data_IF_155967736589
#
_entry.id   IF_155967736589
#
_cell.length_a   1.000
_cell.length_b   1.000
_cell.length_c   1.000
_cell.angle_alpha   90.00
_cell.angle_beta   90.00
_cell.angle_gamma   90.00
#
_symmetry.space_group_name_H-M   'P 1'
#
loop_
_entity.id
_entity.type
_entity.pdbx_description
1 polymer ?
#
# COMPACT_ATOMS: atom_id res chain seq x y z
N UNK A 1 20.95 9.93 62.50
CA UNK A 1 21.01 11.15 62.82
C UNK A 1 20.08 12.01 61.85
N UNK A 2 19.05 12.78 62.79
CA UNK A 2 18.10 13.90 62.38
C UNK A 2 17.97 14.06 60.65
N UNK A 3 16.73 14.30 60.19
CA UNK A 3 15.30 15.08 60.95
C UNK A 3 14.44 14.94 60.04
N UNK A 4 13.25 14.11 60.56
CA UNK A 4 11.97 14.72 60.29
C UNK A 4 11.88 16.05 60.09
N UNK A 5 10.55 16.69 58.83
CA UNK A 5 9.45 17.57 58.87
C UNK A 5 8.72 17.26 57.89
N UNK A 6 7.69 16.79 58.58
CA UNK A 6 5.97 16.69 58.22
C UNK A 6 5.72 18.17 57.99
N UNK A 7 4.68 18.65 57.26
CA UNK A 7 4.10 19.25 56.99
C UNK A 7 2.64 19.02 56.44
N UNK A 8 1.83 19.05 57.35
CA UNK A 8 0.05 19.06 57.03
C UNK A 8 -0.24 20.22 56.82
N UNK A 9 -0.79 20.60 55.58
CA UNK A 9 -1.73 21.83 55.67
C UNK A 9 -2.74 20.67 54.55
N UNK A 10 -4.16 20.90 54.58
CA UNK A 10 -5.53 21.26 54.94
C UNK A 10 -6.44 21.83 54.10
N UNK A 11 -7.23 20.82 54.16
CA UNK A 11 -8.79 20.44 53.89
C UNK A 11 -9.23 21.28 53.40
N UNK A 12 -9.61 22.12 52.23
CA UNK A 12 -10.63 22.40 51.89
C UNK A 12 -12.27 21.69 50.64
N UNK A 13 -12.81 20.68 51.45
CA UNK A 13 -13.96 20.32 50.46
C UNK A 13 -14.70 21.69 50.20
N UNK A 14 -14.97 22.29 48.79
CA UNK A 14 -15.83 22.75 48.07
C UNK A 14 -16.71 22.18 47.10
N UNK A 15 -18.01 21.35 47.79
CA UNK A 15 -18.86 20.49 46.86
C UNK A 15 -19.52 21.76 45.80
N UNK A 16 -18.84 21.40 44.62
CA UNK A 16 -19.77 22.32 43.33
C UNK A 16 -20.51 20.84 43.22
N UNK A 17 -22.00 20.37 43.09
CA UNK A 17 -22.83 19.85 42.33
C UNK A 17 -22.42 20.50 40.61
N UNK A 18 -22.28 19.56 39.61
CA UNK A 18 -21.91 20.27 38.73
C UNK A 18 -23.31 19.09 37.98
N UNK A 19 -24.34 19.42 37.67
CA UNK A 19 -25.37 19.35 37.11
C UNK A 19 -24.81 18.43 35.59
N UNK A 20 -24.42 17.39 35.38
CA UNK A 20 -24.58 16.64 34.31
C UNK A 20 -25.46 17.01 33.11
N UNK A 21 -25.21 18.04 32.05
CA UNK A 21 -26.07 18.65 31.02
C UNK A 21 -25.80 17.19 29.89
N UNK A 22 -27.57 16.75 29.57
CA UNK A 22 -27.02 15.58 28.73
C UNK A 22 -26.12 16.42 27.36
N UNK A 23 -25.09 15.46 27.32
CA UNK A 23 -24.70 15.64 25.72
C UNK A 23 -26.08 15.65 24.54
N UNK A 24 -26.03 16.77 23.10
CA UNK A 24 -26.96 16.64 22.81
C UNK A 24 -26.29 14.93 21.65
N UNK A 25 -27.51 14.01 21.38
CA UNK A 25 -27.22 13.01 20.83
C UNK A 25 -26.54 13.57 19.29
N UNK A 26 -25.94 13.81 18.55
CA UNK A 26 -25.74 13.51 17.40
C UNK A 26 -26.16 12.58 16.45
N UNK A 27 -27.55 13.25 16.28
CA UNK A 27 -28.08 12.73 14.92
C UNK A 27 -26.83 12.27 14.06
N UNK A 28 -26.96 10.47 13.44
CA UNK A 28 -26.53 10.28 12.91
C UNK A 28 -26.79 10.53 11.41
N UNK A 29 -25.99 12.16 10.65
CA UNK A 29 -26.16 12.42 9.58
C UNK A 29 -26.55 11.61 8.65
N UNK A 30 -27.39 11.42 7.48
CA UNK A 30 -27.58 10.17 6.50
C UNK A 30 -26.08 10.18 6.09
N UNK A 31 -25.76 9.25 5.91
CA UNK A 31 -24.81 8.96 4.91
C UNK A 31 -25.38 9.41 3.60
N UNK A 32 -25.29 10.30 2.44
CA UNK A 32 -25.89 9.83 1.40
C UNK A 32 -25.11 8.99 0.74
N UNK A 33 -25.90 7.75 0.10
CA UNK A 33 -25.25 6.70 -0.57
C UNK A 33 -24.81 7.66 -1.85
N UNK A 34 -23.45 7.68 -1.88
CA UNK A 34 -22.73 8.14 -2.78
C UNK A 34 -23.73 7.72 -4.18
N UNK A 35 -24.08 8.18 -5.02
CA UNK A 35 -24.47 7.60 -6.39
C UNK A 35 -23.32 6.79 -6.75
N UNK A 36 -23.99 4.94 -7.38
CA UNK A 36 -23.06 4.39 -8.07
C UNK A 36 -22.90 4.94 -9.42
N UNK A 37 -21.20 4.73 -9.27
CA UNK A 37 -20.78 5.18 -11.08
C UNK A 37 -21.31 4.94 -11.98
N UNK A 38 -22.25 6.13 -12.66
CA UNK A 38 -22.78 5.68 -13.78
C UNK A 38 -21.53 5.43 -14.87
N UNK A 39 -21.52 4.61 -15.34
CA UNK A 39 -21.11 3.67 -16.58
C UNK A 39 -20.28 4.35 -17.57
N UNK A 40 -19.41 5.81 -16.87
CA UNK A 40 -18.54 6.18 -18.13
C UNK A 40 -17.46 7.33 -17.49
N UNK A 41 -16.60 7.12 -17.43
CA UNK A 41 -15.26 7.94 -17.34
C UNK A 41 -15.55 7.43 -18.53
N UNK A 42 -15.12 8.96 -19.16
CA UNK A 42 -14.55 8.90 -20.45
C UNK A 42 -12.71 8.12 -20.84
N UNK A 43 -12.96 7.43 -21.38
CA UNK A 43 -12.09 6.82 -21.65
C UNK A 43 -10.82 7.84 -22.23
N UNK A 44 -9.07 8.07 -21.80
CA UNK A 44 -8.79 8.72 -22.33
C UNK A 44 -8.45 8.28 -24.11
N UNK A 45 -8.39 9.64 -24.55
CA UNK A 45 -8.44 9.49 -26.20
C UNK A 45 -7.31 8.33 -26.96
N UNK A 46 -7.86 7.12 -26.73
CA UNK A 46 -6.61 6.15 -27.20
C UNK A 46 -5.60 6.54 -28.34
N UNK A 47 -5.74 7.27 -29.35
CA UNK A 47 -5.12 8.30 -30.33
C UNK A 47 -3.77 9.01 -29.59
N UNK A 48 -4.22 9.62 -28.62
CA UNK A 48 -3.81 10.39 -27.98
C UNK A 48 -2.32 9.86 -26.83
N UNK A 49 -3.12 8.50 -26.28
CA UNK A 49 -2.20 7.90 -25.26
C UNK A 49 -1.33 6.92 -26.58
N UNK A 50 -1.69 6.20 -27.03
CA UNK A 50 -0.46 5.55 -27.89
C UNK A 50 1.00 6.45 -28.88
N UNK A 51 0.37 7.61 -29.01
CA UNK A 51 0.87 9.07 -29.81
C UNK A 51 2.67 9.04 -29.00
N UNK A 52 2.24 9.07 -26.93
CA UNK A 52 2.53 9.48 -26.02
C UNK A 52 3.50 7.99 -25.84
N UNK A 53 2.88 6.89 -26.04
CA UNK A 53 3.86 5.82 -25.86
C UNK A 53 4.76 5.48 -26.56
N UNK A 54 4.22 5.32 -27.85
CA UNK A 54 5.22 5.78 -29.26
C UNK A 54 6.40 6.80 -29.03
N UNK A 55 6.08 7.63 -28.32
CA UNK A 55 7.14 8.75 -28.35
C UNK A 55 8.13 8.51 -27.34
N UNK A 56 7.85 7.87 -26.09
CA UNK A 56 8.67 7.52 -25.50
C UNK A 56 9.67 6.08 -25.72
N UNK A 57 8.89 5.43 -26.90
CA UNK A 57 9.88 3.82 -27.07
C UNK A 57 9.67 3.18 -26.29
N UNK A 58 10.37 2.16 -26.93
CA UNK A 58 10.35 0.85 -26.30
C UNK A 58 10.87 0.72 -24.92
N UNK A 59 10.11 0.18 -23.89
CA UNK A 59 10.08 -0.20 -22.63
C UNK A 59 12.24 -0.61 -21.98
N UNK A 60 12.97 -0.36 -21.66
CA UNK A 60 14.22 -0.86 -21.33
C UNK A 60 14.39 -2.22 -20.98
N UNK A 61 15.35 -3.28 -20.91
CA UNK A 61 14.95 -4.47 -20.86
C UNK A 61 15.42 -4.34 -19.13
N UNK A 62 14.75 -5.28 -17.85
CA UNK A 62 15.09 -5.27 -16.56
C UNK A 62 16.01 -6.45 -17.06
N UNK A 63 16.55 -6.48 -15.34
CA UNK A 63 17.55 -7.59 -14.96
C UNK A 63 16.33 -9.10 -14.37
N UNK A 64 16.97 -9.76 -14.48
CA UNK A 64 16.25 -11.04 -14.05
C UNK A 64 16.67 -12.06 -13.13
N UNK A 65 16.07 -12.55 -11.75
CA UNK A 65 16.95 -13.33 -10.70
C UNK A 65 17.02 -14.40 -11.17
N UNK A 66 18.73 -15.01 -10.95
CA UNK A 66 18.77 -16.22 -10.98
C UNK A 66 18.37 -16.88 -10.26
N UNK A 67 18.15 -18.28 -10.36
CA UNK A 67 17.55 -19.02 -9.01
C UNK A 67 17.79 -18.89 -7.80
N UNK A 68 19.50 -18.75 -7.66
CA UNK A 68 19.65 -18.52 -5.97
C UNK A 68 19.51 -17.13 -5.72
N UNK A 69 19.54 -16.27 -6.24
CA UNK A 69 19.30 -14.81 -6.11
C UNK A 69 17.63 -14.50 -5.72
N UNK A 70 16.91 -15.76 -6.74
CA UNK A 70 15.57 -15.60 -6.45
C UNK A 70 15.30 -16.22 -4.96
N UNK A 71 15.56 -17.11 -4.59
CA UNK A 71 15.53 -17.98 -3.16
C UNK A 71 16.42 -16.92 -2.13
N UNK A 72 17.58 -15.92 -2.50
CA UNK A 72 18.14 -15.23 -1.17
C UNK A 72 16.99 -13.73 -1.20
N UNK A 73 16.05 -13.19 -2.32
CA UNK A 73 15.34 -12.33 -2.21
C UNK A 73 14.07 -12.61 -1.53
N UNK A 74 13.61 -13.69 -1.44
CA UNK A 74 12.50 -14.59 -0.88
C UNK A 74 12.89 -14.49 1.02
N UNK A 75 14.45 -14.49 0.98
CA UNK A 75 14.61 -15.25 2.63
C UNK A 75 14.75 -14.10 3.07
N UNK A 76 15.03 -12.50 2.65
CA UNK A 76 15.20 -11.39 2.66
C UNK A 76 13.48 -10.66 2.73
N UNK A 77 12.82 -10.94 2.22
CA UNK A 77 11.39 -10.51 2.57
C UNK A 77 10.45 -11.17 3.47
N UNK A 78 11.26 -12.70 3.50
CA UNK A 78 10.92 -13.38 5.33
C UNK A 78 10.84 -12.69 5.95
N UNK A 79 12.33 -12.19 6.51
CA UNK A 79 12.67 -11.49 7.37
C UNK A 79 12.54 -10.14 7.99
N UNK A 80 11.87 -9.06 6.15
CA UNK A 80 11.64 -8.17 6.49
C UNK A 80 9.80 -8.18 6.90
N UNK A 81 9.43 -8.98 6.88
CA UNK A 81 8.00 -9.29 7.34
C UNK A 81 8.00 -9.67 8.73
N UNK A 82 9.24 -10.58 8.76
CA UNK A 82 8.94 -10.70 10.38
C UNK A 82 9.43 -10.23 11.37
N UNK A 83 10.47 -8.78 10.60
CA UNK A 83 10.65 -7.31 11.53
C UNK A 83 9.73 -6.74 12.13
N UNK A 84 8.33 -6.59 10.99
CA UNK A 84 7.10 -6.11 11.24
C UNK A 84 6.65 -7.05 12.55
N UNK A 85 6.27 -7.64 12.35
CA UNK A 85 5.65 -8.71 13.47
C UNK A 85 6.60 -8.42 14.51
N UNK A 86 7.68 -8.64 14.66
CA UNK A 86 8.46 -8.49 16.39
C UNK A 86 8.59 -7.50 16.10
N UNK A 87 8.85 -6.22 15.93
CA UNK A 87 8.31 -4.61 16.06
C UNK A 87 6.86 -4.71 17.56
N UNK A 88 5.69 -5.04 16.58
CA UNK A 88 4.86 -5.09 17.18
C UNK A 88 4.78 -5.92 18.19
N UNK A 89 4.81 -7.30 18.25
CA UNK A 89 5.07 -8.51 18.91
C UNK A 89 5.96 -8.98 19.67
N UNK A 90 7.13 -8.25 20.54
CA UNK A 90 8.34 -8.56 21.04
C UNK A 90 8.64 -10.00 21.10
N UNK A 91 7.28 -10.40 22.08
CA UNK A 91 7.46 -12.01 22.68
C UNK A 91 6.45 -13.29 21.73
N UNK A 92 6.60 -13.07 20.45
CA UNK A 92 6.13 -13.67 19.33
C UNK A 92 7.34 -14.61 19.27
N UNK A 93 7.20 -16.17 19.33
CA UNK A 93 8.83 -16.47 18.56
C UNK A 93 8.58 -16.74 16.78
N UNK A 94 9.36 -16.69 16.27
CA UNK A 94 9.24 -16.75 14.19
C UNK A 94 9.27 -18.56 13.94
N UNK A 95 7.53 -18.60 13.45
CA UNK A 95 7.58 -19.85 13.37
C UNK A 95 8.46 -20.38 12.35
N UNK A 96 8.58 -21.32 11.99
CA UNK A 96 9.02 -22.31 11.15
C UNK A 96 8.06 -22.48 10.09
N UNK A 97 8.36 -22.03 8.81
CA UNK A 97 7.72 -21.88 7.43
C UNK A 97 8.63 -21.96 5.90
N UNK A 98 8.36 -23.03 5.29
CA UNK A 98 8.67 -23.48 4.05
C UNK A 98 8.12 -22.53 2.85
N UNK A 99 8.27 -22.59 1.74
CA UNK A 99 7.68 -22.28 0.68
C UNK A 99 6.88 -23.40 0.06
N UNK A 100 5.65 -22.89 -0.01
CA UNK A 100 4.53 -23.80 -0.54
C UNK A 100 4.70 -23.53 -1.83
N UNK A 101 4.15 -22.65 -2.84
CA UNK A 101 4.10 -22.38 -3.97
C UNK A 101 4.46 -20.38 -3.90
N UNK A 102 5.37 -20.41 -5.02
CA UNK A 102 5.51 -18.85 -5.81
C UNK A 102 5.07 -18.59 -6.17
N UNK A 103 3.88 -17.37 -6.20
CA UNK A 103 3.07 -17.04 -7.01
C UNK A 103 3.63 -15.96 -8.24
N UNK A 104 3.30 -15.53 -9.52
CA UNK A 104 3.23 -14.70 -10.31
C UNK A 104 2.06 -14.10 -9.91
N UNK A 105 2.49 -12.91 -10.64
CA UNK A 105 2.11 -11.17 -10.12
C UNK A 105 0.21 -11.17 -10.63
N UNK A 106 0.02 -11.60 -11.46
CA UNK A 106 -1.34 -11.49 -11.89
C UNK A 106 -2.23 -12.72 -10.33
N UNK A 107 -1.78 -13.62 -9.82
CA UNK A 107 -2.41 -14.83 -8.98
C UNK A 107 -1.78 -14.79 -7.81
N UNK A 108 -1.30 -14.01 -7.24
CA UNK A 108 -0.35 -13.60 -5.93
C UNK A 108 -1.91 -13.52 -4.94
N UNK A 109 -3.20 -13.08 -5.37
CA UNK A 109 -3.88 -12.66 -4.31
C UNK A 109 -4.40 -14.51 -4.33
N UNK A 110 -5.14 -14.64 -5.55
CA UNK A 110 -5.69 -16.01 -5.77
C UNK A 110 -4.98 -17.44 -4.61
N UNK A 111 -3.54 -17.53 -5.05
CA UNK A 111 -2.55 -18.06 -4.58
C UNK A 111 -2.08 -18.59 -2.97
N UNK A 112 -2.66 -16.92 -2.38
CA UNK A 112 -2.81 -17.14 -0.75
C UNK A 112 -3.77 -16.69 -0.08
N UNK A 113 -4.81 -16.94 -0.46
CA UNK A 113 -6.25 -16.41 -0.06
C UNK A 113 -6.59 -17.70 0.39
N UNK A 114 -6.50 -19.34 0.41
CA UNK A 114 -6.65 -20.34 0.69
C UNK A 114 -5.88 -20.68 2.11
N UNK A 115 -5.03 -20.41 2.02
CA UNK A 115 -4.36 -20.20 3.53
C UNK A 115 -4.75 -19.34 4.49
N UNK A 116 -5.00 -18.22 4.46
CA UNK A 116 -5.72 -16.88 5.09
C UNK A 116 -7.38 -17.66 5.71
N UNK A 117 -7.83 -18.36 4.97
CA UNK A 117 -8.78 -19.01 4.99
C UNK A 117 -8.97 -20.02 5.88
N UNK A 118 -8.11 -21.06 5.87
CA UNK A 118 -7.45 -21.90 6.83
C UNK A 118 -7.24 -21.78 7.86
N UNK A 119 -6.53 -20.61 8.02
CA UNK A 119 -5.69 -20.04 9.53
C UNK A 119 -6.73 -19.71 10.14
N UNK A 120 -7.91 -18.73 9.27
CA UNK A 120 -8.27 -18.17 9.69
C UNK A 120 -8.89 -16.45 9.95
N UNK A 121 -7.60 -15.86 8.82
CA UNK A 121 -7.07 -14.44 9.16
C UNK A 121 -8.17 -13.59 8.47
N UNK A 122 -8.33 -12.49 9.28
CA UNK A 122 -9.88 -11.75 8.84
C UNK A 122 -8.80 -10.78 7.67
N UNK A 123 -9.06 -11.01 6.58
CA UNK A 123 -9.00 -10.27 5.64
C UNK A 123 -9.71 -9.05 4.59
N UNK A 124 -9.95 -8.47 3.99
CA UNK A 124 -10.55 -7.82 3.27
C UNK A 124 -10.09 -7.99 2.02
N UNK A 125 -10.37 -8.43 1.10
CA UNK A 125 -10.17 -8.17 -0.47
C UNK A 125 -10.07 -6.83 -0.96
N UNK A 126 -9.54 -6.70 -1.73
CA UNK A 126 -9.41 -4.87 -2.54
C UNK A 126 -8.94 -5.08 -3.92
N UNK A 127 -9.64 -4.05 -4.87
CA UNK A 127 -9.14 -3.92 -6.42
C UNK A 127 -9.84 -5.39 -6.84
N UNK A 128 -10.65 -5.60 -6.95
CA UNK A 128 -11.08 -6.94 -7.65
C UNK A 128 -10.54 -7.92 -7.46
N UNK A 129 -9.76 -8.35 -6.31
CA UNK A 129 -9.09 -9.13 -5.49
C UNK A 129 -7.61 -9.11 -5.93
N UNK A 130 -7.12 -8.25 -6.76
CA UNK A 130 -5.31 -7.86 -6.56
C UNK A 130 -5.06 -7.56 -5.27
N UNK A 131 -5.43 -7.02 -4.51
CA UNK A 131 -5.08 -7.01 -3.51
C UNK A 131 -5.99 -7.22 -1.45
N UNK A 132 -5.19 -7.52 -0.47
CA UNK A 132 -5.88 -7.37 0.54
C UNK A 132 -5.52 -6.71 1.39
N UNK A 133 -6.71 -6.32 2.47
CA UNK A 133 -6.22 -5.20 3.56
C UNK A 133 -6.50 -6.10 5.20
N UNK A 134 -5.45 -5.81 6.12
CA UNK A 134 -5.86 -6.96 7.48
C UNK A 134 -6.44 -5.65 8.56
N UNK A 135 -7.86 -5.35 9.30
CA UNK A 135 -8.07 -5.30 10.47
C UNK A 135 -7.72 -5.32 11.20
N UNK A 136 -6.93 -6.36 12.19
CA UNK A 136 -7.11 -7.30 12.64
C UNK A 136 -5.43 -6.53 13.70
N UNK A 137 -5.56 -6.46 14.78
CA UNK A 137 -4.44 -5.83 15.48
C UNK A 137 -3.99 -7.07 16.56
N UNK A 138 -4.97 -8.40 16.48
CA UNK A 138 -3.96 -9.50 17.13
C UNK A 138 -3.14 -10.02 16.98
N UNK A 139 -2.34 -10.60 17.61
CA UNK A 139 -1.23 -11.05 17.84
C UNK A 139 -0.64 -12.76 16.94
N UNK A 140 -2.17 -13.22 17.08
CA UNK A 140 -2.02 -14.34 16.34
C UNK A 140 -2.40 -14.44 14.89
N UNK A 141 -3.54 -13.64 14.47
CA UNK A 141 -3.70 -13.14 13.46
C UNK A 141 -2.96 -12.49 12.11
N UNK A 142 -1.56 -12.01 12.82
CA UNK A 142 -0.34 -11.37 12.53
C UNK A 142 0.36 -12.50 11.85
N UNK A 143 0.82 -13.00 13.68
CA UNK A 143 1.33 -14.68 12.92
C UNK A 143 0.73 -15.73 11.73
N UNK A 144 -0.29 -15.87 11.58
CA UNK A 144 -1.05 -16.02 11.09
C UNK A 144 -0.85 -15.88 9.22
N UNK A 145 -1.12 -14.41 9.08
CA UNK A 145 -0.54 -13.53 8.29
C UNK A 145 0.56 -13.86 7.49
N UNK A 146 1.61 -13.74 8.44
CA UNK A 146 2.70 -13.71 8.14
C UNK A 146 3.29 -15.22 7.57
N UNK A 147 3.04 -16.40 8.55
CA UNK A 147 2.80 -17.53 7.87
C UNK A 147 2.39 -17.74 6.13
N UNK A 148 1.49 -17.10 6.12
CA UNK A 148 0.29 -17.46 4.64
C UNK A 148 1.60 -16.59 3.67
N UNK A 149 1.78 -15.30 3.99
CA UNK A 149 2.97 -14.57 3.34
C UNK A 149 4.13 -14.99 3.05
N UNK A 150 4.68 -16.02 3.72
CA UNK A 150 5.91 -16.52 3.13
C UNK A 150 5.74 -18.19 2.87
N UNK A 151 4.30 -18.93 3.07
CA UNK A 151 4.67 -20.30 2.60
C UNK A 151 4.04 -19.54 0.92
N UNK A 152 3.50 -18.71 0.70
CA UNK A 152 2.61 -18.49 -0.70
C UNK A 152 3.27 -16.92 -1.23
N UNK A 153 4.61 -16.77 -1.51
CA UNK A 153 5.04 -16.20 -1.58
C UNK A 153 4.41 -15.30 -3.18
N UNK A 154 4.84 -13.94 -3.42
CA UNK A 154 4.69 -13.55 -4.34
C UNK A 154 6.25 -13.75 -5.49
N UNK A 155 6.40 -14.02 -6.57
CA UNK A 155 7.26 -13.82 -7.09
C UNK A 155 8.38 -12.90 -7.05
N UNK A 156 9.58 -12.28 -6.53
CA UNK A 156 10.36 -10.96 -6.10
C UNK A 156 11.06 -11.32 -7.84
N UNK A 157 11.02 -9.51 -8.09
CA UNK A 157 11.11 -8.85 -8.76
C UNK A 157 12.57 -8.50 -8.96
N UNK A 158 13.65 -8.43 -9.75
CA UNK A 158 14.74 -7.65 -10.06
C UNK A 158 14.61 -6.71 -9.69
N UNK A 159 15.63 -5.88 -8.69
CA UNK A 159 15.27 -4.31 -9.06
C UNK A 159 15.20 -3.04 -10.15
N UNK A 160 14.58 -2.02 -10.56
CA UNK A 160 14.66 -1.62 -11.75
C UNK A 160 16.09 -1.01 -11.71
N UNK A 161 16.48 -1.26 -12.74
CA UNK A 161 17.65 -0.21 -13.91
C UNK A 161 17.18 1.07 -13.66
N UNK A 162 18.99 1.38 -14.20
CA UNK A 162 18.60 2.90 -13.93
C UNK A 162 17.87 3.55 -15.34
N UNK A 163 17.77 2.94 -16.30
CA UNK A 163 17.41 2.90 -17.81
C UNK A 163 16.18 2.61 -17.67
N UNK A 164 15.05 1.69 -16.73
CA UNK A 164 14.01 1.01 -16.25
C UNK A 164 13.37 2.39 -15.60
N UNK A 165 14.12 2.98 -14.61
CA UNK A 165 13.75 4.19 -13.63
C UNK A 165 13.78 5.43 -14.00
N UNK A 166 14.67 5.78 -15.51
CA UNK A 166 14.72 6.54 -16.47
C UNK A 166 13.25 7.16 -17.14
N UNK A 167 13.06 5.93 -17.59
CA UNK A 167 11.77 5.45 -18.76
C UNK A 167 10.86 6.08 -17.84
N UNK A 168 10.87 5.01 -16.41
CA UNK A 168 9.61 5.28 -15.72
C UNK A 168 8.55 6.41 -15.20
N UNK A 169 9.87 7.09 -14.86
CA UNK A 169 10.02 8.79 -14.68
C UNK A 169 9.05 9.54 -15.70
N UNK A 170 9.92 9.12 -17.09
CA UNK A 170 9.19 9.77 -17.79
C UNK A 170 8.10 9.37 -18.34
N UNK A 171 7.55 8.52 -18.36
CA UNK A 171 6.04 7.62 -18.44
C UNK A 171 5.14 7.82 -17.24
N UNK A 172 5.36 8.66 -16.22
CA UNK A 172 5.20 9.13 -15.28
C UNK A 172 4.56 10.41 -15.73
N UNK A 173 5.47 11.50 -16.08
CA UNK A 173 5.43 12.98 -16.66
C UNK A 173 4.53 12.59 -17.84
N UNK A 174 5.44 12.22 -18.41
CA UNK A 174 4.30 12.60 -20.00
C UNK A 174 3.09 11.41 -20.41
N UNK A 175 2.80 10.59 -19.81
CA UNK A 175 1.65 9.42 -19.91
C UNK A 175 1.16 9.74 -18.61
N UNK A 176 1.17 9.21 -17.63
CA UNK A 176 0.28 8.85 -16.49
C UNK A 176 -0.31 10.15 -15.79
N UNK A 177 0.48 11.21 -15.11
CA UNK A 177 0.09 12.18 -14.94
C UNK A 177 -1.06 13.25 -15.65
N UNK A 178 -0.77 13.11 -16.95
CA UNK A 178 -2.00 13.71 -18.04
C UNK A 178 -3.03 12.94 -18.27
N UNK A 179 -2.72 11.66 -18.29
CA UNK A 179 -4.07 10.09 -18.09
C UNK A 179 -5.00 10.84 -17.28
N UNK A 180 -4.63 10.68 -16.17
CA UNK A 180 -5.49 10.96 -15.18
C UNK A 180 -5.76 12.13 -15.16
N UNK A 181 -5.21 13.58 -15.42
CA UNK A 181 -5.94 14.55 -15.64
C UNK A 181 -7.10 14.89 -17.01
N UNK A 182 -6.81 13.97 -17.74
CA UNK A 182 -7.72 13.77 -18.91
C UNK A 182 -8.54 13.30 -18.41
N UNK A 183 -9.29 12.29 -17.77
CA UNK A 183 -10.07 11.64 -16.76
C UNK A 183 -10.84 12.41 -15.81
N UNK A 184 -10.38 13.68 -15.71
CA UNK A 184 -10.91 14.76 -14.98
C UNK A 184 -10.39 14.57 -13.46
N UNK A 185 -9.68 14.55 -13.04
CA UNK A 185 -9.36 13.62 -11.41
C UNK A 185 -7.77 14.75 -11.22
N UNK A 186 -7.97 15.14 -9.97
CA UNK A 186 -6.70 16.02 -9.55
C UNK A 186 -5.85 15.33 -9.15
N UNK A 187 -4.54 15.86 -9.49
CA UNK A 187 -3.03 15.33 -9.05
C UNK A 187 -3.02 15.15 -7.54
N UNK A 188 -2.77 14.25 -6.71
CA UNK A 188 -2.08 14.40 -5.72
C UNK A 188 -0.38 13.66 -6.06
N UNK A 189 0.33 15.53 -6.38
CA UNK A 189 1.71 15.74 -5.95
C UNK A 189 2.31 15.71 -5.10
N UNK A 190 3.91 15.34 -4.68
CA UNK A 190 4.41 15.56 -3.56
C UNK A 190 5.12 17.27 -4.00
N UNK A 191 4.75 18.23 -3.01
CA UNK A 191 5.01 19.54 -3.04
C UNK A 191 6.25 20.11 -3.61
N UNK A 192 7.06 19.26 -4.03
CA UNK A 192 8.49 19.31 -4.67
C UNK A 192 9.31 17.78 -5.30
N UNK A 193 8.07 17.55 -6.63
CA UNK A 193 8.67 16.79 -7.11
C UNK A 193 10.01 16.56 -7.69
N UNK A 194 10.41 15.05 -7.73
CA UNK A 194 11.88 15.33 -7.91
C UNK A 194 12.48 15.56 -9.21
N UNK A 195 13.69 15.41 -9.57
CA UNK A 195 14.11 15.72 -10.86
C UNK A 195 14.43 14.15 -11.26
N UNK A 196 14.52 13.99 -12.66
CA UNK A 196 14.81 12.56 -12.87
C UNK A 196 16.06 11.86 -12.29
N UNK A 197 17.20 12.61 -12.37
CA UNK A 197 18.13 11.97 -11.78
C UNK A 197 18.39 12.05 -10.52
N UNK A 198 17.55 12.84 -9.37
CA UNK A 198 17.44 12.27 -8.01
C UNK A 198 16.03 11.10 -7.98
N UNK A 199 14.89 10.98 -8.86
CA UNK A 199 14.56 9.87 -9.09
C UNK A 199 15.24 8.69 -9.02
N UNK A 200 16.15 8.60 -10.02
CA UNK A 200 16.87 7.33 -10.77
C UNK A 200 17.70 6.93 -9.31
N UNK A 201 18.25 8.07 -8.42
CA UNK A 201 19.57 7.86 -7.45
C UNK A 201 19.22 7.64 -6.34
N UNK A 202 17.70 8.01 -6.34
CA UNK A 202 17.48 7.53 -4.77
C UNK A 202 15.98 6.80 -4.80
N UNK A 203 15.58 5.96 -5.64
CA UNK A 203 14.54 4.76 -6.12
C UNK A 203 14.77 3.98 -4.93
N UNK A 204 13.59 3.37 -4.01
CA UNK A 204 12.29 3.81 -3.99
C UNK A 204 12.02 5.35 -2.88
N UNK A 205 13.30 5.65 -2.44
CA UNK A 205 12.85 6.64 -1.51
C UNK A 205 12.31 8.09 -1.63
N UNK A 206 12.94 8.24 -2.89
CA UNK A 206 12.20 9.38 -3.88
C UNK A 206 11.22 9.03 -4.88
N UNK A 207 10.52 8.61 -4.22
CA UNK A 207 8.70 8.18 -5.25
C UNK A 207 8.29 8.94 -6.00
N UNK A 208 8.29 9.69 -7.06
CA UNK A 208 7.11 10.44 -7.71
C UNK A 208 6.52 9.39 -8.69
N UNK A 209 5.23 8.82 -8.16
CA UNK A 209 4.49 8.52 -8.53
C UNK A 209 2.86 8.99 -8.58
N UNK A 210 2.66 9.52 -9.97
CA UNK A 210 1.17 10.44 -9.61
C UNK A 210 -0.09 9.38 -9.87
N UNK A 211 -0.66 10.15 -8.70
CA UNK A 211 -2.13 9.26 -8.52
C UNK A 211 -3.24 10.33 -8.18
N UNK A 212 -4.24 9.85 -8.69
CA UNK A 212 -6.06 10.82 -8.41
C UNK A 212 -5.95 10.98 -6.69
N UNK A 213 -6.09 12.31 -6.33
CA UNK A 213 -6.56 12.88 -5.37
C UNK A 213 -8.16 12.53 -5.25
N UNK A 214 -8.12 11.64 -4.17
CA UNK A 214 -9.47 11.71 -3.01
C UNK A 214 -9.99 9.98 -4.27
N UNK A 215 -9.17 9.05 -4.87
CA UNK A 215 -9.98 8.04 -5.29
C UNK A 215 -9.68 7.02 -4.44
N UNK A 216 -10.39 5.62 -4.75
CA UNK A 216 -10.27 4.53 -3.73
C UNK A 216 -10.90 3.44 -4.17
N UNK A 217 -10.73 2.04 -3.74
CA UNK A 217 -11.51 1.14 -4.15
C UNK A 217 -11.71 0.62 -6.06
N UNK A 218 -13.32 0.35 -6.20
CA UNK A 218 -13.73 -0.08 -7.64
C UNK A 218 -13.40 1.46 -8.48
N UNK A 219 -12.80 2.82 -7.87
CA UNK A 219 -12.75 3.59 -8.92
C UNK A 219 -11.36 3.60 -9.23
N UNK A 220 -10.51 3.29 -8.15
CA UNK A 220 -8.94 3.34 -8.25
C UNK A 220 -8.78 2.18 -9.23
N UNK A 221 -9.12 1.03 -8.79
CA UNK A 221 -9.18 -0.64 -9.92
C UNK A 221 -9.49 -0.13 -11.56
N UNK A 222 -10.72 1.09 -12.05
CA UNK A 222 -10.69 1.18 -13.41
C UNK A 222 -9.84 2.64 -13.60
N UNK A 223 -9.27 3.19 -12.52
CA UNK A 223 -8.11 4.45 -12.90
C UNK A 223 -6.30 3.67 -13.65
N UNK A 224 -6.41 2.66 -12.51
CA UNK A 224 -5.41 2.06 -12.97
C UNK A 224 -4.76 0.65 -14.18
N UNK A 225 -6.91 0.64 -14.62
CA UNK A 225 -6.93 0.44 -16.16
C UNK A 225 -6.75 1.23 -17.00
N UNK A 226 -6.94 1.81 -16.96
CA UNK A 226 -7.27 2.94 -17.71
C UNK A 226 -5.76 3.65 -17.65
N UNK A 227 -4.88 4.05 -16.75
CA UNK A 227 -3.97 5.22 -16.60
C UNK A 227 -2.92 3.91 -15.77
N UNK A 228 -2.18 3.12 -16.25
CA UNK A 228 -1.49 1.69 -16.03
C UNK A 228 -0.35 2.50 -14.46
N UNK A 229 -0.27 1.98 -13.48
CA UNK A 229 1.29 2.10 -12.97
C UNK A 229 2.50 1.98 -13.17
N UNK A 230 2.36 0.96 -14.59
CA UNK A 230 3.74 0.95 -14.97
C UNK A 230 2.98 0.30 -16.72
N UNK A 231 4.29 0.85 -17.43
CA UNK A 231 3.94 0.39 -18.42
C UNK A 231 4.06 -0.91 -19.18
N UNK A 232 3.54 -1.10 -19.93
CA UNK A 232 3.43 -2.82 -20.39
C UNK A 232 4.61 -3.46 -20.76
N UNK A 233 5.09 -4.46 -20.09
CA UNK A 233 6.71 -4.81 -20.33
C UNK A 233 8.07 -4.76 -19.21
N UNK A 234 7.16 -3.73 -18.27
CA UNK A 234 8.19 -3.01 -17.22
C UNK A 234 8.22 -4.60 -16.61
N UNK A 235 7.38 -5.24 -15.92
CA UNK A 235 7.67 -5.97 -15.02
C UNK A 235 7.03 -7.22 -15.51
#
# INVERSE_FOLDING_TARGET
>A
MKVLLVVMCGVLLLGGCATAQPEPTATPRPVASAPAPEDSYPAPDPDYMDAVIAKLGPVPPGDTYTPEQEVAALAADADERWSWVARSFPDLARPETTVVHIADSGDYVTSIAPCFEELGVPVTYTYGNRGYGMDSTDADDRLNQYRCEVEYPGRPLAPFTADQLSYLYDYFVQFKAPCIQELGYELALPANPPTKDAFVAKWPRQNYNPWAEGVYDAELAALDLACPNFPEGMR
#
